data_IF_039369324639
#
_entry.id   IF_039369324639
#
_cell.length_a   1.000
_cell.length_b   1.000
_cell.length_c   1.000
_cell.angle_alpha   90.00
_cell.angle_beta   90.00
_cell.angle_gamma   90.00
#
_symmetry.space_group_name_H-M   'P 1'
#
loop_
_entity.id
_entity.type
_entity.pdbx_description
1 polymer ?
#
# COMPACT_ATOMS: atom_id res chain seq x y z
N UNK A 1 -3.18 -18.41 17.97
CA UNK A 1 -3.12 -20.12 18.38
C UNK A 1 -3.16 -20.69 16.66
N UNK A 2 -2.19 -20.98 16.72
CA UNK A 2 -1.77 -21.75 14.95
C UNK A 2 -3.18 -23.56 15.25
N UNK A 3 -3.77 -23.45 13.89
CA UNK A 3 -4.68 -25.23 13.74
C UNK A 3 -3.37 -25.84 14.06
N UNK A 4 -4.18 -26.91 14.41
CA UNK A 4 -3.18 -28.51 14.71
C UNK A 4 -2.47 -28.71 13.41
N UNK A 5 -3.09 -28.77 12.19
CA UNK A 5 -2.45 -28.88 11.05
C UNK A 5 -1.70 -28.05 10.79
N UNK A 6 -1.17 -26.86 11.23
CA UNK A 6 0.05 -25.80 11.12
C UNK A 6 1.00 -26.62 12.04
N UNK A 7 0.62 -26.73 13.01
CA UNK A 7 1.60 -26.68 14.24
C UNK A 7 1.94 -28.62 13.55
N UNK A 8 1.55 -29.02 13.28
CA UNK A 8 1.77 -30.65 12.85
C UNK A 8 2.73 -30.50 11.31
N UNK A 9 2.07 -29.60 10.73
CA UNK A 9 3.50 -28.86 9.17
C UNK A 9 4.47 -28.26 9.65
N UNK A 10 4.38 -27.47 10.68
CA UNK A 10 5.34 -26.80 11.36
C UNK A 10 6.54 -28.15 12.05
N UNK A 11 6.20 -29.09 12.76
CA UNK A 11 7.05 -30.30 13.60
C UNK A 11 7.28 -31.05 12.14
N UNK A 12 6.95 -30.97 10.60
CA UNK A 12 7.66 -31.97 10.05
C UNK A 12 7.35 -33.26 10.34
N UNK A 13 5.75 -33.76 10.61
CA UNK A 13 4.89 -34.80 10.69
C UNK A 13 3.81 -35.02 9.84
N UNK A 14 4.73 -34.95 8.44
CA UNK A 14 3.23 -34.64 7.37
C UNK A 14 3.90 -35.90 6.82
N UNK A 15 4.19 -37.38 7.31
CA UNK A 15 4.57 -39.11 6.52
C UNK A 15 3.48 -39.54 7.80
N UNK A 16 2.76 -38.84 8.92
CA UNK A 16 1.27 -39.74 9.12
C UNK A 16 0.04 -39.00 9.54
N UNK A 17 -0.55 -39.22 8.42
CA UNK A 17 -2.38 -38.72 7.91
C UNK A 17 -2.68 -39.84 9.24
N UNK A 18 -2.31 -40.86 9.07
CA UNK A 18 -2.83 -41.80 10.36
C UNK A 18 -2.61 -41.06 11.99
N UNK A 19 -2.16 -39.93 12.04
CA UNK A 19 -1.73 -39.91 13.79
C UNK A 19 -2.66 -38.56 13.94
N UNK A 20 -2.99 -37.72 12.89
CA UNK A 20 -3.88 -36.36 12.65
C UNK A 20 -5.75 -37.23 13.00
N UNK A 21 -6.07 -38.29 12.13
CA UNK A 21 -7.01 -38.81 12.32
C UNK A 21 -7.09 -39.70 13.51
N UNK A 22 -5.87 -39.83 14.51
CA UNK A 22 -6.16 -40.93 15.90
C UNK A 22 -6.59 -39.45 16.69
N UNK A 23 -5.51 -38.29 16.41
CA UNK A 23 -5.80 -37.64 17.13
C UNK A 23 -7.00 -36.51 17.79
N UNK A 24 -7.75 -36.50 16.26
CA UNK A 24 -8.63 -35.99 15.89
C UNK A 24 -10.13 -36.60 16.46
N UNK A 25 -10.39 -38.17 16.61
CA UNK A 25 -11.00 -38.94 16.76
C UNK A 25 -11.12 -39.21 18.22
N UNK A 26 -10.22 -38.71 19.35
CA UNK A 26 -10.30 -38.44 20.50
C UNK A 26 -11.14 -38.13 21.35
N UNK A 27 -11.54 -36.39 20.35
CA UNK A 27 -12.33 -35.80 21.41
C UNK A 27 -14.23 -35.39 20.25
N UNK A 28 -15.19 -35.87 21.54
CA UNK A 28 -16.15 -35.72 20.87
C UNK A 28 -16.43 -34.07 20.30
N UNK A 29 -16.18 -33.33 21.08
CA UNK A 29 -16.48 -31.92 20.42
C UNK A 29 -15.09 -31.36 20.02
N UNK A 30 -15.29 -31.05 18.66
CA UNK A 30 -14.07 -30.45 17.83
C UNK A 30 -14.31 -28.86 17.70
N UNK A 31 -14.25 -28.16 18.57
CA UNK A 31 -13.83 -26.28 18.15
C UNK A 31 -12.78 -25.84 17.84
N UNK A 32 -12.59 -25.58 16.23
CA UNK A 32 -11.74 -24.48 15.71
C UNK A 32 -11.81 -23.37 16.34
N UNK A 33 -11.18 -23.11 16.74
CA UNK A 33 -10.51 -21.71 17.34
C UNK A 33 -10.16 -21.02 15.85
N UNK A 34 -11.18 -20.47 15.58
CA UNK A 34 -10.77 -19.25 14.73
C UNK A 34 -10.32 -18.33 14.99
N UNK A 35 -9.22 -17.76 15.19
CA UNK A 35 -8.52 -16.53 15.23
C UNK A 35 -9.66 -15.69 15.52
N UNK A 36 -9.74 -14.47 16.25
CA UNK A 36 -10.77 -13.47 15.87
C UNK A 36 -10.09 -12.50 15.19
N UNK A 37 -10.56 -11.98 14.07
CA UNK A 37 -10.18 -11.35 12.99
C UNK A 37 -9.52 -9.70 13.68
N UNK A 38 -7.69 -9.63 13.05
CA UNK A 38 -7.41 -8.79 13.73
C UNK A 38 -7.96 -7.87 13.76
N UNK A 39 -8.96 -7.02 12.95
CA UNK A 39 -9.21 -6.07 13.07
C UNK A 39 -10.55 -5.96 14.43
N UNK A 40 -11.02 -7.24 14.55
CA UNK A 40 -12.05 -6.82 15.73
C UNK A 40 -12.04 -6.99 17.31
N UNK A 41 -9.88 -7.45 17.16
CA UNK A 41 -9.04 -7.47 18.35
C UNK A 41 -8.88 -6.04 18.47
N UNK A 42 -8.24 -5.25 16.96
CA UNK A 42 -7.79 -3.96 16.80
C UNK A 42 -9.20 -3.34 17.63
N UNK A 43 -9.87 -3.20 17.23
CA UNK A 43 -11.45 -1.86 17.78
C UNK A 43 -11.27 -2.55 19.12
N UNK A 44 -11.69 -3.62 19.75
CA UNK A 44 -11.82 -3.70 21.21
C UNK A 44 -10.81 -3.46 21.77
N UNK A 45 -9.91 -3.80 21.66
CA UNK A 45 -8.52 -3.44 22.56
C UNK A 45 -7.75 -2.35 22.09
N UNK A 46 -7.57 -1.46 21.49
CA UNK A 46 -6.63 -0.67 20.97
C UNK A 46 -7.23 0.48 20.78
N UNK A 47 -8.31 0.29 19.86
CA UNK A 47 -9.46 1.70 19.57
C UNK A 47 -10.68 1.63 20.05
N UNK A 48 -10.85 1.21 21.58
CA UNK A 48 -11.89 1.16 22.14
C UNK A 48 -11.91 2.65 23.10
N UNK A 49 -12.96 3.22 23.00
CA UNK A 49 -13.43 4.91 22.92
C UNK A 49 -14.18 4.18 23.96
N UNK A 50 -13.46 5.63 25.10
CA UNK A 50 -14.14 5.85 26.60
C UNK A 50 -15.56 6.76 26.25
N UNK A 51 -16.55 6.68 26.79
CA UNK A 51 -17.61 7.02 26.73
C UNK A 51 -17.78 8.41 26.67
N UNK A 52 -16.72 9.19 27.52
CA UNK A 52 -16.88 10.59 27.65
C UNK A 52 -16.74 11.49 26.17
N UNK A 53 -16.12 10.24 25.24
CA UNK A 53 -15.45 11.16 23.60
C UNK A 53 -16.80 10.31 22.52
N UNK A 54 -17.53 9.81 22.45
CA UNK A 54 -17.88 8.98 21.48
C UNK A 54 -19.08 10.06 21.46
N UNK A 55 -19.89 11.08 21.95
CA UNK A 55 -20.17 12.20 21.44
C UNK A 55 -19.80 13.08 20.83
N UNK A 56 -17.96 13.60 21.09
CA UNK A 56 -17.65 14.24 20.68
C UNK A 56 -17.04 13.25 18.84
N UNK A 57 -17.13 12.33 19.27
CA UNK A 57 -16.71 11.60 17.55
C UNK A 57 -17.76 11.95 16.63
N UNK A 58 -18.83 11.24 17.22
CA UNK A 58 -20.14 11.63 16.52
C UNK A 58 -20.69 12.96 15.97
N UNK A 59 -20.17 14.16 16.48
CA UNK A 59 -20.19 15.62 16.22
C UNK A 59 -19.41 15.51 14.81
N UNK A 60 -17.85 14.97 15.23
CA UNK A 60 -16.99 15.03 14.29
C UNK A 60 -17.75 14.00 12.68
N UNK A 61 -18.31 12.88 13.16
CA UNK A 61 -19.09 12.30 11.86
C UNK A 61 -19.72 13.24 11.24
N UNK A 62 -21.04 13.35 12.31
CA UNK A 62 -21.35 14.45 11.10
C UNK A 62 -21.18 15.73 10.28
N UNK A 63 -20.14 16.15 10.90
CA UNK A 63 -19.37 17.04 10.40
C UNK A 63 -18.96 16.80 8.80
N UNK A 64 -18.40 15.63 8.61
CA UNK A 64 -17.35 15.25 7.67
C UNK A 64 -18.50 14.10 6.93
N UNK A 65 -19.51 13.45 7.15
CA UNK A 65 -20.10 11.98 6.45
C UNK A 65 -20.14 12.60 5.05
N UNK A 66 -20.82 13.52 4.37
CA UNK A 66 -21.27 13.83 3.16
C UNK A 66 -19.72 13.80 2.08
N UNK A 67 -18.41 14.07 3.06
CA UNK A 67 -17.26 14.21 2.09
C UNK A 67 -16.52 12.95 2.24
N UNK A 68 -16.55 11.63 2.81
CA UNK A 68 -16.27 11.05 3.46
C UNK A 68 -15.32 10.19 1.87
N UNK A 69 -16.81 9.62 1.13
CA UNK A 69 -16.77 9.39 -0.61
C UNK A 69 -15.76 9.81 -1.56
N UNK A 70 -16.25 11.16 -1.18
CA UNK A 70 -15.53 12.50 -2.22
C UNK A 70 -13.35 12.35 -1.65
N UNK A 71 -13.40 12.22 -0.47
CA UNK A 71 -12.37 12.47 0.06
C UNK A 71 -11.36 10.93 0.21
N UNK A 72 -11.67 9.89 0.34
CA UNK A 72 -10.74 8.92 0.13
C UNK A 72 -11.22 8.35 -1.60
N UNK A 73 -12.41 8.39 -2.09
CA UNK A 73 -12.80 7.87 -3.14
C UNK A 73 -11.98 6.59 -3.40
N UNK A 74 -12.43 5.61 -2.96
CA UNK A 74 -11.82 4.02 -2.81
C UNK A 74 -12.37 3.17 -4.00
N UNK A 75 -11.96 2.20 -4.70
CA UNK A 75 -12.18 1.16 -5.40
C UNK A 75 -13.58 0.39 -4.71
N UNK A 76 -14.39 0.08 -5.39
CA UNK A 76 -15.40 -0.71 -4.75
C UNK A 76 -15.24 -1.83 -3.69
N UNK A 77 -14.51 -2.09 -3.83
CA UNK A 77 -13.89 -3.53 -2.85
C UNK A 77 -13.51 -3.41 -1.34
N UNK A 78 -12.81 -1.50 -1.12
CA UNK A 78 -12.88 -1.15 -0.20
C UNK A 78 -13.31 -0.27 0.23
N UNK A 79 -14.45 0.54 1.38
CA UNK A 79 -14.86 1.32 2.20
C UNK A 79 -14.43 1.87 3.03
N UNK A 80 -14.61 3.42 3.12
CA UNK A 80 -14.34 4.10 3.94
C UNK A 80 -15.63 4.06 5.20
N UNK A 81 -15.78 4.66 5.77
CA UNK A 81 -16.78 4.66 6.77
C UNK A 81 -18.26 4.26 6.41
N UNK A 82 -18.92 2.89 6.89
CA UNK A 82 -20.11 2.46 6.70
C UNK A 82 -21.09 3.60 7.60
N UNK A 83 -21.07 3.97 8.74
CA UNK A 83 -21.93 4.35 10.10
C UNK A 83 -20.88 5.01 10.89
N UNK A 84 -21.83 5.75 11.57
CA UNK A 84 -21.53 6.76 12.50
C UNK A 84 -20.42 5.91 13.66
N UNK A 85 -21.39 4.93 14.13
CA UNK A 85 -20.72 3.45 15.19
C UNK A 85 -19.38 3.27 14.44
N UNK A 86 -19.05 2.81 13.09
CA UNK A 86 -18.31 2.24 12.36
C UNK A 86 -17.12 3.47 13.08
N UNK A 87 -17.20 4.46 12.11
CA UNK A 87 -16.46 6.04 12.80
C UNK A 87 -16.11 5.64 13.88
N UNK A 88 -16.64 5.59 14.98
CA UNK A 88 -16.38 5.80 16.44
C UNK A 88 -15.29 4.56 16.75
N UNK A 89 -15.85 3.28 15.88
CA UNK A 89 -15.33 2.17 16.47
C UNK A 89 -13.71 2.29 15.80
N UNK A 90 -13.65 2.61 14.63
CA UNK A 90 -12.16 2.92 13.78
C UNK A 90 -11.33 4.11 13.83
N UNK A 91 -11.82 5.04 14.16
CA UNK A 91 -11.10 6.27 14.79
C UNK A 91 -9.97 6.32 15.15
N UNK A 92 -9.00 6.52 15.12
CA UNK A 92 -8.48 7.49 14.01
C UNK A 92 -8.07 6.79 12.35
N UNK A 93 -8.03 5.32 12.41
CA UNK A 93 -7.91 4.46 11.41
C UNK A 93 -9.26 4.76 10.21
N UNK A 94 -8.84 4.15 8.70
CA UNK A 94 -9.96 3.90 7.91
C UNK A 94 -10.23 2.74 7.95
N UNK A 95 -11.62 2.13 7.65
CA UNK A 95 -11.80 0.65 7.59
C UNK A 95 -10.77 0.04 6.66
N UNK A 96 -10.79 0.89 5.41
CA UNK A 96 -9.80 0.37 4.25
C UNK A 96 -8.77 -0.51 4.64
N UNK A 97 -8.20 0.54 5.70
CA UNK A 97 -6.73 -0.05 5.47
C UNK A 97 -5.91 -1.29 6.43
N UNK A 98 -7.17 -1.91 7.08
CA UNK A 98 -6.95 -3.16 7.53
C UNK A 98 -6.94 -4.03 6.89
N UNK A 99 -7.83 -4.17 5.65
CA UNK A 99 -7.40 -4.97 4.62
C UNK A 99 -6.40 -5.04 3.91
N UNK A 100 -5.97 -3.84 3.84
CA UNK A 100 -4.92 -3.33 2.76
C UNK A 100 -3.40 -3.68 3.12
N UNK A 101 -3.27 -3.04 4.29
CA UNK A 101 -2.27 -4.01 5.39
C UNK A 101 -1.87 -4.92 5.33
N UNK A 102 -3.22 -6.09 5.74
CA UNK A 102 -3.04 -7.39 5.37
C UNK A 102 -2.53 -7.90 4.08
N UNK A 103 -2.83 -7.62 2.88
CA UNK A 103 -2.17 -7.73 1.66
C UNK A 103 -1.05 -7.29 1.36
N UNK A 104 -0.61 -6.25 2.01
CA UNK A 104 1.02 -5.44 1.49
C UNK A 104 1.82 -6.68 2.81
N UNK A 105 1.46 -7.22 3.80
CA UNK A 105 1.98 -8.02 4.79
C UNK A 105 2.29 -9.42 4.26
N UNK A 106 1.05 -9.71 3.68
CA UNK A 106 1.29 -11.41 2.72
C UNK A 106 2.21 -10.92 1.93
N UNK A 107 2.13 -10.24 1.30
CA UNK A 107 3.20 -10.07 -0.19
C UNK A 107 4.15 -9.60 0.21
N UNK A 108 4.64 -8.93 1.15
CA UNK A 108 6.08 -8.74 1.53
C UNK A 108 6.97 -10.14 2.17
N UNK A 109 5.91 -10.67 3.02
CA UNK A 109 6.85 -11.83 3.15
C UNK A 109 6.39 -13.27 1.87
N UNK A 110 6.15 -13.02 1.02
CA UNK A 110 6.27 -13.91 0.07
C UNK A 110 7.39 -13.52 -1.15
N UNK A 111 7.53 -12.16 -1.16
CA UNK A 111 8.91 -11.72 -1.95
C UNK A 111 9.58 -11.70 -0.64
N UNK A 112 9.75 -12.01 0.51
CA UNK A 112 11.22 -11.91 1.73
C UNK A 112 11.32 -10.78 1.80
N UNK A 113 10.40 -9.67 1.82
CA UNK A 113 10.84 -8.54 2.47
C UNK A 113 10.89 -7.85 3.96
N UNK A 114 10.43 -9.29 4.31
CA UNK A 114 10.18 -9.52 6.06
C UNK A 114 10.70 -10.65 6.11
N UNK A 115 10.92 -10.54 7.52
CA UNK A 115 11.45 -12.09 8.12
C UNK A 115 9.91 -13.00 8.06
N UNK A 116 10.43 -14.42 7.86
CA UNK A 116 9.42 -15.29 8.45
C UNK A 116 9.15 -16.04 9.01
N UNK A 117 9.96 -15.62 10.62
CA UNK A 117 9.73 -15.75 11.93
C UNK A 117 8.81 -14.44 12.23
N UNK A 118 8.55 -13.64 11.76
CA UNK A 118 7.08 -13.00 11.98
C UNK A 118 5.91 -13.97 11.54
N UNK A 119 5.86 -14.82 11.48
CA UNK A 119 4.91 -15.71 11.34
C UNK A 119 3.61 -15.71 12.48
N UNK A 120 2.88 -14.99 12.35
CA UNK A 120 1.61 -14.47 13.02
C UNK A 120 1.12 -13.20 12.78
N UNK A 121 0.76 -13.00 11.37
CA UNK A 121 0.19 -12.08 10.92
C UNK A 121 -0.41 -11.12 11.57
N UNK A 122 -1.62 -11.88 12.55
CA UNK A 122 -2.01 -11.21 13.58
C UNK A 122 -1.46 -10.35 14.42
N UNK A 123 -0.70 -11.03 14.94
CA UNK A 123 -0.06 -10.18 15.90
C UNK A 123 1.28 -9.10 15.81
N UNK A 124 1.53 -9.30 14.68
CA UNK A 124 2.46 -8.00 13.53
C UNK A 124 1.61 -7.10 13.77
N UNK A 125 0.18 -7.16 12.72
CA UNK A 125 -0.38 -6.16 12.73
C UNK A 125 -0.81 -5.10 13.36
N UNK A 126 -1.57 -6.10 14.91
CA UNK A 126 -1.40 -5.12 16.20
C UNK A 126 -1.15 -4.53 16.44
N UNK A 127 0.51 -5.13 16.39
CA UNK A 127 1.30 -4.58 17.22
C UNK A 127 1.66 -3.09 15.92
N UNK A 128 1.32 -2.99 14.66
CA UNK A 128 1.82 -2.20 14.03
C UNK A 128 0.58 -0.55 14.15
N UNK A 129 -0.38 -1.55 14.12
CA UNK A 129 -1.77 -0.28 14.66
C UNK A 129 -1.88 0.08 16.19
N UNK A 130 -0.97 -0.46 16.82
CA UNK A 130 -1.06 -0.10 18.00
C UNK A 130 0.26 0.92 18.33
N UNK A 131 0.95 0.79 17.70
CA UNK A 131 3.07 1.48 17.44
C UNK A 131 2.19 2.94 16.71
N UNK A 132 1.49 2.73 15.50
CA UNK A 132 0.87 4.22 15.13
C UNK A 132 -0.18 5.04 15.80
N UNK A 133 -1.19 4.46 16.58
CA UNK A 133 -2.01 4.54 16.70
C UNK A 133 -1.35 5.26 18.06
N UNK A 134 -0.21 5.14 19.10
CA UNK A 134 0.53 5.70 19.94
C UNK A 134 1.03 6.53 19.53
N UNK A 135 2.33 7.06 18.21
CA UNK A 135 2.90 7.59 17.46
C UNK A 135 1.95 8.79 17.56
N UNK A 136 0.48 8.92 17.36
CA UNK A 136 -0.50 10.05 17.18
C UNK A 136 -1.07 10.40 18.55
N UNK A 137 -0.56 9.78 19.71
CA UNK A 137 -1.48 9.99 20.66
C UNK A 137 -1.91 11.94 21.00
N UNK A 138 -1.02 12.35 20.54
CA UNK A 138 -0.68 13.76 20.65
C UNK A 138 -1.43 14.74 19.53
N UNK A 139 -2.09 14.21 18.44
CA UNK A 139 -2.69 14.79 17.18
C UNK A 139 -4.06 15.31 17.61
N UNK A 140 -4.11 16.38 17.25
CA UNK A 140 -5.27 16.97 17.12
C UNK A 140 -6.54 16.41 16.79
N UNK A 141 -8.02 16.06 17.21
CA UNK A 141 -8.85 15.75 16.61
C UNK A 141 -9.37 16.02 15.18
N UNK A 142 -10.25 15.14 14.35
CA UNK A 142 -9.82 15.44 13.05
C UNK A 142 -9.04 15.21 12.01
N UNK A 143 -7.59 14.32 12.71
CA UNK A 143 -6.68 13.71 11.99
C UNK A 143 -7.26 12.48 11.58
N UNK A 144 -6.72 12.04 10.42
CA UNK A 144 -6.67 10.74 10.45
C UNK A 144 -5.49 10.01 10.29
N UNK A 145 -5.34 8.83 10.47
CA UNK A 145 -3.68 7.93 9.81
C UNK A 145 -3.78 7.42 8.67
N UNK A 146 -3.13 8.47 7.93
CA UNK A 146 -2.63 8.07 6.44
C UNK A 146 -1.95 7.03 6.61
N UNK A 147 -1.58 6.25 5.17
CA UNK A 147 -1.41 4.85 5.14
C UNK A 147 -0.33 4.13 4.76
N UNK A 148 0.58 5.69 4.72
CA UNK A 148 1.92 5.74 4.60
C UNK A 148 2.77 5.58 6.85
N UNK A 149 2.02 6.34 6.76
CA UNK A 149 2.04 6.05 8.42
C UNK A 149 2.23 4.82 9.10
N UNK A 150 1.23 3.52 8.41
CA UNK A 150 1.34 2.18 8.99
C UNK A 150 3.07 2.01 8.08
N UNK A 151 3.40 1.85 6.89
CA UNK A 151 4.89 1.84 6.72
C UNK A 151 6.13 2.32 7.87
N UNK A 152 5.74 3.40 8.07
CA UNK A 152 7.21 3.84 9.13
C UNK A 152 7.13 2.90 10.53
N UNK A 153 5.95 2.50 10.67
CA UNK A 153 5.69 1.77 12.06
C UNK A 153 6.38 0.56 11.75
N UNK A 154 5.80 -0.23 10.24
CA UNK A 154 5.76 -1.96 9.90
C UNK A 154 7.32 -2.03 9.93
N UNK A 155 7.70 -1.18 8.57
CA UNK A 155 8.72 -1.62 7.47
C UNK A 155 9.65 -0.80 7.64
N UNK A 156 9.93 0.42 8.44
CA UNK A 156 11.28 1.03 8.42
C UNK A 156 12.41 0.62 9.53
N UNK A 157 11.79 -0.46 10.28
CA UNK A 157 12.40 -1.39 11.22
C UNK A 157 12.90 -2.84 10.92
N UNK A 158 11.61 -3.48 10.04
CA UNK A 158 11.47 -4.48 9.69
C UNK A 158 11.39 -5.07 8.32
N UNK A 159 12.19 -3.97 7.44
CA UNK A 159 12.82 -4.61 6.31
C UNK A 159 14.02 -5.22 6.12
N UNK A 160 13.59 -6.53 5.61
CA UNK A 160 15.06 -7.20 5.22
C UNK A 160 16.04 -6.53 4.33
N UNK A 161 17.25 -6.87 3.88
CA UNK A 161 18.07 -6.21 3.18
C UNK A 161 17.68 -6.42 1.35
N UNK A 162 16.46 -7.32 1.01
CA UNK A 162 16.13 -7.43 -0.19
C UNK A 162 15.35 -6.20 0.02
N UNK A 163 14.19 -6.07 0.80
CA UNK A 163 13.24 -5.20 0.89
C UNK A 163 14.01 -3.47 0.78
N UNK A 164 14.87 -3.24 1.71
CA UNK A 164 15.24 -2.33 1.32
C UNK A 164 16.02 -1.63 0.55
N UNK A 165 16.81 -2.95 -0.36
CA UNK A 165 17.18 -2.98 -1.51
C UNK A 165 16.43 -1.87 -2.61
N UNK A 166 14.79 -2.55 -2.53
CA UNK A 166 13.99 -2.52 -3.20
C UNK A 166 13.26 -1.01 -3.30
N UNK A 167 13.55 -0.55 -2.17
CA UNK A 167 13.01 1.09 -2.48
C UNK A 167 13.63 2.04 -1.84
N UNK A 168 15.32 1.53 -1.96
CA UNK A 168 16.38 2.85 -1.19
C UNK A 168 16.62 3.80 -2.74
N UNK A 169 17.12 3.52 -3.38
CA UNK A 169 16.78 4.14 -4.13
C UNK A 169 15.43 5.33 -4.98
N UNK A 170 14.67 4.71 -4.73
CA UNK A 170 12.91 5.77 -4.82
C UNK A 170 13.09 6.47 -3.47
N UNK A 171 13.62 5.75 -2.37
CA UNK A 171 13.67 6.77 -1.00
C UNK A 171 14.83 7.71 -1.19
N UNK A 172 16.12 7.41 -1.79
CA UNK A 172 16.89 8.34 -2.30
C UNK A 172 16.50 9.29 -3.23
N UNK A 173 16.01 9.15 -4.39
CA UNK A 173 15.18 10.40 -5.35
C UNK A 173 14.21 10.90 -4.74
N UNK A 174 13.53 10.32 -3.50
CA UNK A 174 12.07 11.23 -2.98
C UNK A 174 12.90 12.82 -2.61
N UNK A 175 14.35 12.31 -1.85
CA UNK A 175 14.66 13.23 -0.86
C UNK A 175 15.41 14.39 -1.44
N UNK A 176 15.64 14.34 -2.60
CA UNK A 176 15.61 15.23 -3.90
C UNK A 176 14.84 16.18 -4.54
N UNK A 177 13.50 15.60 -4.35
CA UNK A 177 12.29 16.47 -4.94
C UNK A 177 11.97 18.04 -4.30
N UNK A 178 12.55 18.99 -4.54
CA UNK A 178 12.19 20.15 -4.41
C UNK A 178 12.68 20.24 -2.49
N UNK A 179 13.73 20.53 -2.23
CA UNK A 179 14.78 20.23 -1.19
C UNK A 179 14.61 21.65 -0.54
N UNK A 180 14.42 22.78 -1.28
CA UNK A 180 13.86 23.98 -0.93
C UNK A 180 12.51 24.03 0.26
N UNK A 181 11.89 23.66 -0.04
CA UNK A 181 10.70 23.03 0.45
C UNK A 181 10.19 21.83 1.00
N UNK A 182 11.12 21.68 2.23
CA UNK A 182 10.52 20.14 3.15
C UNK A 182 9.49 19.51 3.23
N UNK A 183 8.51 20.50 3.56
CA UNK A 183 6.88 20.04 2.62
C UNK A 183 6.54 19.18 1.87
N UNK A 184 7.40 19.77 0.53
CA UNK A 184 7.38 18.64 -0.73
C UNK A 184 8.53 17.60 -0.73
N UNK A 185 9.93 17.69 0.15
CA UNK A 185 10.11 16.63 -0.14
C UNK A 185 9.72 15.46 0.55
N UNK A 186 9.08 15.32 2.47
CA UNK A 186 8.13 14.74 2.63
C UNK A 186 7.23 14.15 2.05
N UNK A 187 6.63 15.16 1.68
CA UNK A 187 5.52 14.42 0.78
C UNK A 187 5.91 13.15 -0.28
N UNK A 188 7.02 13.62 -1.13
CA UNK A 188 7.87 12.63 -2.02
C UNK A 188 8.03 11.18 -1.55
N UNK A 189 8.52 11.56 -0.32
CA UNK A 189 9.15 10.34 0.43
C UNK A 189 7.73 9.34 0.72
N UNK A 190 6.28 10.15 1.37
CA UNK A 190 5.31 9.38 1.82
C UNK A 190 4.26 8.86 0.37
N UNK A 191 4.53 9.35 -0.83
CA UNK A 191 4.19 9.04 -1.99
C UNK A 191 4.68 7.68 -2.33
N UNK A 192 6.34 7.25 -2.07
CA UNK A 192 6.89 6.24 -2.37
C UNK A 192 6.97 5.30 -1.57
N UNK A 193 6.44 5.70 -0.30
CA UNK A 193 6.49 4.71 0.90
C UNK A 193 4.84 3.72 0.19
N UNK A 194 4.25 4.69 0.12
CA UNK A 194 2.51 4.16 -0.44
C UNK A 194 2.64 3.79 -1.81
N UNK A 195 3.51 3.76 -2.54
CA UNK A 195 3.56 3.50 -4.08
C UNK A 195 4.69 1.70 -3.88
N UNK A 196 5.48 1.91 -3.14
CA UNK A 196 5.83 0.64 -2.85
C UNK A 196 5.21 -0.14 -2.06
N UNK A 197 4.11 -0.18 -1.04
CA UNK A 197 3.06 -0.87 -0.19
C UNK A 197 2.39 -1.36 -1.16
N UNK A 198 1.47 -0.47 -2.37
CA UNK A 198 0.43 -1.11 -3.34
C UNK A 198 1.11 -1.98 -4.93
N UNK A 199 2.52 -1.68 -5.07
CA UNK A 199 3.17 -1.99 -6.00
C UNK A 199 3.11 -3.25 -6.15
N UNK A 200 3.71 -4.18 -5.17
CA UNK A 200 3.94 -5.11 -4.29
C UNK A 200 3.33 -5.82 -3.66
N UNK A 201 1.95 -5.54 -3.51
CA UNK A 201 0.55 -6.62 -3.56
C UNK A 201 0.15 -7.77 -4.34
N UNK A 202 -0.42 -8.54 -4.19
CA UNK A 202 -0.16 -9.79 -5.65
C UNK A 202 -1.30 -9.13 -6.59
N UNK A 203 -1.07 -9.70 -7.71
CA UNK A 203 -1.53 -9.50 -8.85
C UNK A 203 -2.96 -9.26 -8.56
N UNK A 204 -3.68 -10.14 -8.11
CA UNK A 204 -4.91 -10.39 -8.03
C UNK A 204 -5.42 -9.35 -7.12
N UNK A 205 -4.99 -8.68 -5.89
CA UNK A 205 -5.02 -7.63 -5.48
C UNK A 205 -4.70 -6.47 -5.84
N UNK A 206 -3.66 -6.04 -6.86
CA UNK A 206 -3.70 -4.97 -7.68
C UNK A 206 -5.09 -4.86 -8.79
N UNK A 207 -5.26 -6.07 -9.35
CA UNK A 207 -6.69 -5.70 -10.16
C UNK A 207 -7.85 -4.89 -9.30
N UNK A 208 -7.64 -5.20 -7.86
CA UNK A 208 -9.00 -4.60 -6.69
C UNK A 208 -8.17 -3.24 -6.59
N UNK A 209 -6.88 -2.95 -6.29
CA UNK A 209 -6.09 -1.96 -5.80
C UNK A 209 -5.19 -1.47 -6.29
N UNK A 210 -5.49 -1.07 -7.78
CA UNK A 210 -4.39 -0.36 -8.42
C UNK A 210 -4.17 0.54 -8.46
N UNK A 211 -2.36 0.99 -8.45
CA UNK A 211 -1.46 1.93 -8.40
C UNK A 211 -1.73 2.69 -9.04
N UNK A 212 -2.81 3.60 -9.09
CA UNK A 212 -2.93 5.09 -9.68
C UNK A 212 -2.56 6.14 -9.11
N UNK A 213 -2.69 7.27 -9.61
CA UNK A 213 -2.66 8.84 -8.55
C UNK A 213 -4.07 8.70 -7.98
N UNK A 214 -4.81 8.42 -8.51
CA UNK A 214 -6.16 8.48 -7.84
C UNK A 214 -6.24 7.87 -6.28
N UNK A 215 -5.40 6.51 -6.43
CA UNK A 215 -5.58 5.83 -5.10
C UNK A 215 -4.63 6.23 -4.51
N UNK A 216 -3.10 6.15 -4.42
CA UNK A 216 -1.81 7.14 -4.18
C UNK A 216 -2.51 7.91 -3.53
N UNK A 217 -3.28 9.02 -4.10
CA UNK A 217 -3.99 10.46 -3.56
C UNK A 217 -4.91 9.71 -2.07
N UNK A 218 -5.69 8.93 -2.08
CA UNK A 218 -6.43 8.52 -1.09
C UNK A 218 -5.80 7.77 0.12
N UNK A 219 -4.85 7.13 -0.13
CA UNK A 219 -3.81 6.66 0.34
C UNK A 219 -3.71 7.75 1.54
N UNK A 220 -3.00 8.74 0.69
CA UNK A 220 -2.38 9.88 1.83
C UNK A 220 -3.09 10.72 2.38
N UNK A 221 -4.37 10.86 2.38
CA UNK A 221 -5.59 11.81 3.23
C UNK A 221 -5.26 11.34 4.73
N UNK A 222 -5.10 12.73 5.43
CA UNK A 222 -5.13 12.79 6.78
C UNK A 222 -5.47 13.90 7.70
N UNK A 223 -6.34 14.79 6.84
CA UNK A 223 -7.72 15.25 7.35
C UNK A 223 -8.58 15.40 6.40
N UNK A 224 -9.49 15.87 6.52
CA UNK A 224 -11.05 16.24 5.95
C UNK A 224 -11.08 17.88 5.33
N UNK A 225 -10.14 18.39 6.07
CA UNK A 225 -10.12 20.16 5.77
C UNK A 225 -9.55 20.17 4.56
N UNK A 226 -8.65 19.48 4.15
CA UNK A 226 -7.43 19.47 2.66
C UNK A 226 -8.23 19.22 1.41
N UNK A 227 -8.77 19.91 0.59
CA UNK A 227 -9.10 19.41 -0.77
C UNK A 227 -8.32 18.28 -1.72
N UNK A 228 -9.30 16.94 -1.93
CA UNK A 228 -8.48 16.42 -2.17
C UNK A 228 -7.80 16.82 -3.48
N UNK A 229 -8.56 17.56 -4.46
CA UNK A 229 -7.32 17.46 -5.63
C UNK A 229 -6.35 18.83 -5.36
N UNK A 230 -5.98 19.57 -4.35
CA UNK A 230 -5.06 19.64 -3.75
C UNK A 230 -3.54 18.44 -3.36
N UNK A 231 -4.14 17.62 -2.65
CA UNK A 231 -3.42 16.43 -2.80
C UNK A 231 -2.91 16.02 -3.51
N UNK A 232 -4.48 15.45 -4.67
CA UNK A 232 -3.67 15.12 -6.15
C UNK A 232 -3.12 15.80 -7.19
N UNK A 233 -3.03 16.86 -6.84
CA UNK A 233 -2.45 18.03 -7.44
C UNK A 233 -0.82 17.59 -7.85
N UNK A 234 -0.57 17.70 -6.45
CA UNK A 234 0.97 17.10 -5.50
C UNK A 234 1.04 16.38 -6.22
N UNK A 235 0.35 14.95 -5.69
CA UNK A 235 0.74 13.62 -5.91
C UNK A 235 1.27 13.41 -7.22
N UNK A 236 0.31 13.88 -8.36
CA UNK A 236 0.93 14.12 -9.67
C UNK A 236 2.05 14.68 -9.94
N UNK A 237 2.53 15.54 -9.37
CA UNK A 237 3.97 15.99 -9.86
C UNK A 237 4.98 15.39 -9.13
N UNK A 238 4.98 14.75 -7.97
CA UNK A 238 5.94 13.76 -7.38
C UNK A 238 5.90 12.52 -8.71
N UNK A 239 4.56 11.75 -9.05
CA UNK A 239 4.84 10.59 -9.58
C UNK A 239 5.44 11.07 -11.31
N UNK A 240 5.45 12.16 -11.95
CA UNK A 240 5.54 13.09 -12.97
C UNK A 240 7.56 12.77 -12.75
N UNK A 241 7.67 13.37 -11.40
CA UNK A 241 9.28 13.65 -11.08
C UNK A 241 9.97 12.20 -10.90
N UNK A 242 8.89 11.47 -10.75
CA UNK A 242 9.93 9.62 -9.98
C UNK A 242 9.81 9.17 -11.45
N UNK A 243 9.08 9.23 -12.60
CA UNK A 243 8.90 8.69 -14.01
C UNK A 243 9.87 9.47 -14.87
N UNK A 244 10.12 11.03 -15.02
CA UNK A 244 11.10 11.24 -15.40
C UNK A 244 12.62 10.87 -14.73
N UNK A 245 12.69 10.59 -13.57
CA UNK A 245 14.19 9.96 -13.05
C UNK A 245 14.20 8.30 -13.29
N UNK A 246 13.47 7.78 -14.30
CA UNK A 246 13.10 6.36 -14.42
C UNK A 246 13.28 5.37 -12.71
N UNK A 247 12.51 6.18 -12.20
CA UNK A 247 12.42 5.51 -11.01
C UNK A 247 10.92 4.47 -10.91
N UNK A 248 10.07 4.88 -11.55
CA UNK A 248 8.69 4.40 -11.58
C UNK A 248 8.53 4.58 -13.07
N UNK A 249 7.53 3.24 -13.43
CA UNK A 249 7.07 3.59 -15.24
C UNK A 249 5.68 3.73 -15.05
N UNK A 250 5.54 4.43 -16.17
CA UNK A 250 3.87 4.39 -16.47
C UNK A 250 3.77 3.57 -17.15
N UNK A 251 2.11 2.51 -17.29
CA UNK A 251 1.75 2.33 -17.57
C UNK A 251 0.34 2.29 -17.89
N UNK A 252 0.08 2.96 -19.15
CA UNK A 252 -1.05 3.55 -19.44
C UNK A 252 -2.24 2.10 -19.94
N UNK A 253 -3.65 3.21 -18.92
CA UNK A 253 -4.62 2.34 -19.30
C UNK A 253 -5.51 2.39 -20.61
N UNK A 254 -5.62 0.78 -20.52
CA UNK A 254 -6.70 0.67 -21.81
C UNK A 254 -8.35 1.02 -21.64
N UNK A 255 -8.72 1.52 -22.87
CA UNK A 255 -10.22 1.78 -22.83
C UNK A 255 -10.54 2.81 -21.55
N UNK A 256 -9.70 3.92 -21.78
CA UNK A 256 -10.09 5.01 -20.77
C UNK A 256 -9.94 4.45 -19.18
N UNK A 257 -8.84 3.53 -18.54
CA UNK A 257 -8.62 3.12 -17.10
C UNK A 257 -7.82 3.92 -17.17
N UNK A 258 -7.59 4.26 -15.55
CA UNK A 258 -6.47 5.13 -15.29
C UNK A 258 -5.13 4.33 -15.33
N UNK A 259 -4.23 5.12 -15.57
CA UNK A 259 -2.75 4.69 -15.53
C UNK A 259 -2.52 4.50 -14.20
N UNK A 260 -0.96 2.97 -14.56
CA UNK A 260 -0.99 2.52 -13.20
C UNK A 260 0.73 2.48 -13.21
N UNK A 261 1.27 2.88 -12.09
CA UNK A 261 2.51 2.68 -11.95
C UNK A 261 3.69 1.67 -11.34
N UNK A 262 4.57 1.00 -11.89
CA UNK A 262 5.50 -0.02 -11.33
C UNK A 262 6.92 0.76 -10.46
N UNK A 263 7.61 0.09 -10.00
CA UNK A 263 8.98 0.34 -9.86
C UNK A 263 9.91 -0.22 -10.96
N UNK A 264 11.04 0.55 -11.67
CA UNK A 264 11.83 -0.33 -12.23
C UNK A 264 12.79 -1.27 -11.54
N UNK A 265 13.23 -2.36 -11.97
CA UNK A 265 14.21 -3.31 -11.36
C UNK A 265 15.59 -2.55 -11.37
N UNK A 266 16.54 -2.93 -10.95
CA UNK A 266 18.05 -2.06 -10.92
C UNK A 266 18.42 -2.45 -12.66
N UNK A 267 18.25 -3.44 -13.12
CA UNK A 267 18.47 -4.05 -14.73
C UNK A 267 17.97 -2.88 -15.50
N UNK A 268 16.73 -2.76 -15.68
CA UNK A 268 15.80 -1.50 -16.03
C UNK A 268 15.86 -0.53 -16.33
N UNK A 269 16.02 -0.15 -14.82
CA UNK A 269 16.61 1.93 -14.49
C UNK A 269 18.17 1.52 -15.68
N UNK A 270 19.09 0.83 -15.17
CA UNK A 270 20.19 1.05 -16.28
C UNK A 270 19.86 1.10 -17.73
N UNK A 271 18.85 0.20 -18.26
CA UNK A 271 18.70 0.18 -19.63
C UNK A 271 18.14 1.41 -19.78
N UNK A 272 17.12 1.97 -18.95
CA UNK A 272 16.08 3.10 -19.60
C UNK A 272 17.43 4.29 -19.50
N UNK A 273 18.15 4.58 -18.44
CA UNK A 273 19.62 5.06 -18.51
C UNK A 273 20.36 5.69 -19.17
N UNK A 274 20.53 4.33 -20.19
CA UNK A 274 21.29 4.10 -21.44
C UNK A 274 20.45 4.32 -22.51
N UNK A 275 19.11 3.93 -22.48
CA UNK A 275 18.34 4.63 -23.66
C UNK A 275 18.08 6.29 -23.68
N UNK A 276 18.32 7.12 -22.19
CA UNK A 276 17.63 8.59 -22.35
C UNK A 276 19.19 9.36 -22.68
N UNK A 277 20.64 8.34 -22.36
CA UNK A 277 22.00 8.70 -22.54
C UNK A 277 22.36 8.90 -24.61
N UNK A 278 21.45 7.82 -24.86
CA UNK A 278 21.77 7.90 -26.41
C UNK A 278 21.54 9.04 -27.22
N UNK A 279 22.12 10.16 -27.24
CA UNK A 279 21.57 11.16 -27.93
C UNK A 279 21.50 10.74 -29.80
N UNK A 280 20.15 10.78 -30.37
CA UNK A 280 20.13 10.03 -31.66
C UNK A 280 20.21 11.65 -32.57
N UNK A 281 21.10 11.61 -33.39
CA UNK A 281 21.20 13.07 -34.05
C UNK A 281 20.11 12.96 -34.76
N UNK A 282 19.72 14.65 -35.31
CA UNK A 282 18.46 14.65 -36.11
C UNK A 282 18.72 13.88 -37.53
N UNK A 283 19.69 13.70 -37.87
CA UNK A 283 20.85 13.00 -39.29
C UNK A 283 20.13 12.12 -39.57
N UNK A 284 20.35 11.29 -38.30
CA UNK A 284 19.96 9.99 -38.18
C UNK A 284 18.79 9.56 -37.87
N UNK A 285 18.13 10.46 -37.36
CA UNK A 285 16.39 9.97 -37.07
C UNK A 285 15.61 10.73 -38.00
N UNK A 286 16.22 11.07 -39.16
CA UNK A 286 15.97 11.87 -40.72
C UNK A 286 15.95 10.40 -41.67
N UNK A 287 17.36 9.62 -41.59
CA UNK A 287 17.11 8.70 -41.97
C UNK A 287 16.44 7.26 -41.98
N UNK A 288 15.66 7.24 -40.43
CA UNK A 288 15.45 6.45 -40.10
C UNK A 288 13.89 6.82 -40.41
N UNK A 289 13.73 7.39 -40.49
CA UNK A 289 12.23 7.80 -40.91
C UNK A 289 12.09 7.99 -42.39
N UNK A 290 13.19 8.09 -43.47
CA UNK A 290 13.39 7.97 -44.51
C UNK A 290 12.88 6.33 -44.80
N UNK A 291 13.61 5.46 -44.13
CA UNK A 291 13.96 3.95 -44.45
C UNK A 291 12.77 3.73 -44.10
N UNK A 292 11.94 4.07 -43.17
CA UNK A 292 10.62 3.49 -42.52
C UNK A 292 9.59 4.22 -43.67
N UNK A 293 9.50 4.94 -44.20
CA UNK A 293 9.08 5.82 -45.46
C UNK A 293 8.98 4.80 -46.65
N UNK A 294 10.58 4.92 -47.51
CA UNK A 294 10.59 4.10 -48.20
C UNK A 294 9.95 2.51 -48.01
N UNK A 295 10.36 1.68 -47.11
CA UNK A 295 9.41 0.15 -46.77
C UNK A 295 7.64 0.54 -46.80
N UNK A 296 7.65 1.43 -46.18
CA UNK A 296 5.88 1.69 -46.29
C UNK A 296 5.70 2.30 -47.88
N UNK A 297 6.27 2.79 -48.94
CA UNK A 297 5.99 3.12 -49.84
C UNK A 297 5.90 1.76 -50.82
N UNK A 298 6.82 0.89 -50.75
CA UNK A 298 7.58 -0.14 -51.33
C UNK A 298 6.29 -1.28 -51.18
N UNK A 299 5.64 -1.31 -49.99
CA UNK A 299 4.79 -2.31 -49.72
C UNK A 299 3.37 -1.82 -49.98
N UNK A 300 3.05 -0.57 -50.86
CA UNK A 300 1.83 0.00 -51.43
C UNK A 300 2.13 -0.14 -52.68
N UNK A 301 3.32 -0.51 -53.80
CA UNK A 301 3.09 -1.14 -54.97
C UNK A 301 3.66 -2.77 -55.10
#
# INVERSE_FOLDING_TARGET
QQDLSEIMDDCHIAEEKDKEGKIKGRFEVKVSLKGTQPEVITQKRILDKKEEVKDTLASLYNKYKAGFDLQFKLPNSYSSYDSQDDFIDYYPFVPYQFKLIMQVFNSFLNLGYVAKEVKGNERSIIKVIHSTAKANADAELGKFISFDELYNNMFEEGLQARGQKAVDNALRMARTYQTDKPEKTRLAIRVVNVLFMICNISQTDQLLFPATVDNVTSLLVNNMDTPRLTIKNEVEKVVEFLCDNNIIRREQGKQGAPDTFTFYSEEEMKVAQLIQSQVVDNNTQAEQLKDIFNKYITALR
#
